data_IF_072743777968
#
_entry.id   IF_072743777968
#
_cell.length_a   1.000
_cell.length_b   1.000
_cell.length_c   1.000
_cell.angle_alpha   90.00
_cell.angle_beta   90.00
_cell.angle_gamma   90.00
#
_symmetry.space_group_name_H-M   'P 1'
#
loop_
_entity.id
_entity.type
_entity.pdbx_description
1 polymer ?
#
# COMPACT_ATOMS: atom_id res chain seq x y z
N UNK A 1 63.18 21.99 10.54
CA UNK A 1 61.82 22.35 9.48
C UNK A 1 61.46 20.99 10.13
N UNK A 2 61.15 19.85 11.33
CA UNK A 2 60.60 18.88 10.98
C UNK A 2 59.20 18.81 12.30
N UNK A 3 58.70 20.26 12.51
CA UNK A 3 57.95 19.91 13.71
C UNK A 3 56.44 20.88 12.96
N UNK A 4 56.30 22.08 11.88
CA UNK A 4 55.81 22.32 11.09
C UNK A 4 55.00 21.09 10.16
N UNK A 5 55.99 20.39 9.66
CA UNK A 5 55.22 19.28 9.34
C UNK A 5 54.27 17.85 9.83
N UNK A 6 54.65 18.05 11.21
CA UNK A 6 53.62 17.16 12.30
C UNK A 6 52.36 18.16 12.53
N UNK A 7 52.45 19.33 13.11
CA UNK A 7 51.14 19.93 12.78
C UNK A 7 50.03 19.54 11.54
N UNK A 8 50.80 20.11 10.75
CA UNK A 8 49.67 20.46 9.14
C UNK A 8 48.93 18.56 8.96
N UNK A 9 50.47 17.16 9.37
CA UNK A 9 49.12 16.09 9.31
C UNK A 9 48.28 15.66 10.20
N UNK A 10 48.53 16.31 11.22
CA UNK A 10 47.57 16.23 12.67
C UNK A 10 45.91 16.67 12.23
N UNK A 11 46.19 18.00 11.53
CA UNK A 11 45.25 18.93 10.98
C UNK A 11 44.72 18.37 10.15
N UNK A 12 45.16 17.69 9.17
CA UNK A 12 44.65 16.98 7.89
C UNK A 12 43.79 15.65 7.96
N UNK A 13 44.08 15.03 9.33
CA UNK A 13 43.56 13.51 9.78
C UNK A 13 42.33 14.31 10.57
N UNK A 14 42.26 15.26 11.50
CA UNK A 14 41.47 15.50 12.33
C UNK A 14 40.04 15.75 11.07
N UNK A 15 40.48 16.80 9.83
CA UNK A 15 39.62 17.33 9.53
C UNK A 15 38.75 15.79 8.25
N UNK A 16 39.52 14.78 7.89
CA UNK A 16 38.89 13.98 7.07
C UNK A 16 38.08 13.28 7.91
N UNK A 17 38.40 13.21 9.53
CA UNK A 17 37.20 12.71 10.37
C UNK A 17 35.74 13.46 10.76
N UNK A 18 36.41 14.53 10.31
CA UNK A 18 34.87 15.17 10.10
C UNK A 18 34.14 15.42 9.11
N UNK A 19 34.60 14.68 7.95
CA UNK A 19 33.79 14.67 6.76
C UNK A 19 33.50 13.47 6.68
N UNK A 20 33.91 12.14 7.59
CA UNK A 20 33.07 11.05 7.45
C UNK A 20 31.56 10.64 8.00
N UNK A 21 31.15 11.72 8.69
CA UNK A 21 29.66 11.94 9.77
C UNK A 21 28.47 11.86 8.90
N UNK A 22 28.52 11.82 7.10
CA UNK A 22 26.88 12.07 6.50
C UNK A 22 26.35 10.89 6.05
N UNK A 23 27.28 9.61 6.17
CA UNK A 23 27.22 8.12 5.34
C UNK A 23 26.60 7.31 5.65
N UNK A 24 25.95 7.56 7.35
CA UNK A 24 25.66 6.30 7.64
C UNK A 24 24.31 7.15 8.33
N UNK A 25 23.01 7.47 8.15
CA UNK A 25 22.05 8.31 8.77
C UNK A 25 21.26 8.79 7.64
N UNK A 26 20.92 8.99 6.31
CA UNK A 26 20.17 8.98 5.38
C UNK A 26 18.54 8.57 6.29
N UNK A 27 18.12 9.20 7.30
CA UNK A 27 16.85 9.33 7.32
C UNK A 27 15.88 9.70 6.43
N UNK A 28 14.98 8.69 5.68
CA UNK A 28 14.42 8.57 4.38
C UNK A 28 13.45 10.03 5.25
N UNK A 29 13.61 10.81 3.76
CA UNK A 29 13.19 12.58 4.22
C UNK A 29 12.12 12.04 4.52
N UNK A 30 11.38 13.02 5.44
CA UNK A 30 10.17 13.11 6.20
C UNK A 30 9.33 12.97 4.95
N UNK A 31 9.33 14.10 3.79
CA UNK A 31 8.62 14.02 2.65
C UNK A 31 8.60 12.63 2.03
N UNK A 32 9.35 11.96 1.91
CA UNK A 32 9.21 10.66 1.53
C UNK A 32 8.02 9.78 2.33
N UNK A 33 8.31 10.28 3.42
CA UNK A 33 7.43 9.30 4.35
C UNK A 33 6.36 9.25 4.53
N UNK A 34 5.93 10.91 4.49
CA UNK A 34 4.59 12.03 4.32
C UNK A 34 3.99 11.11 2.98
N UNK A 35 4.75 11.21 1.87
CA UNK A 35 3.88 11.27 0.39
C UNK A 35 3.60 9.49 0.61
N UNK A 36 4.46 8.53 1.21
CA UNK A 36 3.43 7.37 1.55
C UNK A 36 2.49 6.92 2.31
N UNK A 37 2.51 7.86 3.15
CA UNK A 37 1.62 7.53 4.84
C UNK A 37 0.47 8.35 4.53
N UNK A 38 0.57 9.19 3.22
CA UNK A 38 -0.17 10.26 2.71
C UNK A 38 -0.95 9.23 2.05
N UNK A 39 -1.06 8.67 1.14
CA UNK A 39 -1.54 7.47 0.13
C UNK A 39 -2.13 6.66 1.04
N UNK A 40 -3.53 6.69 1.36
CA UNK A 40 -4.36 5.45 1.98
C UNK A 40 -4.41 4.76 1.02
N UNK A 41 -3.54 3.76 1.81
CA UNK A 41 -3.28 1.92 0.91
C UNK A 41 -4.67 1.63 1.13
N UNK A 42 -5.45 1.33 -0.09
CA UNK A 42 -6.22 0.06 -0.42
C UNK A 42 -6.51 -0.87 -0.12
N UNK A 43 -7.02 -1.37 1.03
CA UNK A 43 -6.44 -3.20 1.17
C UNK A 43 -6.53 -3.90 -0.01
N UNK A 44 -5.16 -4.95 -0.12
CA UNK A 44 -5.52 -5.69 -1.69
C UNK A 44 -6.80 -6.44 -1.53
N UNK A 45 -7.40 -6.78 -0.54
CA UNK A 45 -8.59 -7.75 -0.78
C UNK A 45 -9.85 -7.03 -1.56
N UNK A 46 -9.85 -5.53 -1.42
CA UNK A 46 -11.26 -4.97 -2.09
C UNK A 46 -10.37 -5.11 -3.84
N UNK A 47 -9.32 -5.30 -4.61
CA UNK A 47 -8.99 -5.02 -5.39
C UNK A 47 -9.25 -6.23 -5.82
N UNK A 48 -9.81 -7.37 -5.44
CA UNK A 48 -10.07 -9.03 -6.20
C UNK A 48 -11.37 -8.49 -6.86
N UNK A 49 -11.16 -8.72 -8.30
CA UNK A 49 -11.93 -8.64 -9.30
C UNK A 49 -13.34 -9.93 -8.91
N UNK A 50 -14.28 -9.54 -9.01
CA UNK A 50 -15.92 -10.06 -9.77
C UNK A 50 -15.46 -10.77 -10.18
N UNK A 51 -16.39 -12.13 -10.45
CA UNK A 51 -16.12 -13.89 -10.95
C UNK A 51 -16.80 -13.21 -12.47
N UNK A 52 -16.25 -13.29 -13.53
CA UNK A 52 -16.78 -12.86 -14.90
C UNK A 52 -17.82 -13.91 -15.15
N UNK A 53 -17.51 -14.89 -14.23
CA UNK A 53 -18.76 -16.10 -14.86
C UNK A 53 -20.28 -16.50 -13.87
N UNK A 54 -20.46 -16.71 -13.12
CA UNK A 54 -21.61 -17.31 -12.26
C UNK A 54 -21.62 -18.39 -12.16
N UNK A 55 -21.30 -19.23 -11.58
CA UNK A 55 -21.82 -20.91 -11.96
C UNK A 55 -22.80 -21.28 -12.57
N UNK A 56 -22.98 -21.70 -13.46
CA UNK A 56 -24.17 -22.81 -13.95
C UNK A 56 -24.90 -23.78 -13.12
N UNK A 57 -26.06 -24.34 -13.06
CA UNK A 57 -26.50 -24.99 -12.28
C UNK A 57 -26.26 -26.52 -13.48
N UNK A 58 -25.83 -27.80 -12.52
CA UNK A 58 -25.23 -28.46 -13.00
C UNK A 58 -26.46 -29.51 -13.95
N UNK A 59 -27.44 -29.43 -13.27
CA UNK A 59 -28.64 -29.94 -14.32
C UNK A 59 -30.17 -29.30 -13.80
N UNK A 60 -30.75 -29.60 -14.47
CA UNK A 60 -32.58 -29.15 -14.53
C UNK A 60 -33.75 -29.12 -13.22
N UNK A 61 -32.75 -30.48 -12.19
CA UNK A 61 -33.37 -31.03 -11.11
C UNK A 61 -33.64 -29.55 -9.88
N UNK A 62 -34.71 -29.10 -9.18
CA UNK A 62 -35.09 -28.76 -8.53
C UNK A 62 -34.12 -28.46 -7.40
N UNK A 63 -33.56 -29.34 -6.34
CA UNK A 63 -32.57 -29.16 -5.81
C UNK A 63 -31.55 -28.88 -6.20
N UNK A 64 -31.08 -29.14 -7.51
CA UNK A 64 -30.07 -28.54 -8.10
C UNK A 64 -29.71 -26.97 -8.53
N UNK A 65 -30.93 -26.88 -8.60
CA UNK A 65 -31.29 -25.16 -8.90
C UNK A 65 -31.36 -24.36 -8.00
N UNK A 66 -31.67 -25.01 -6.88
CA UNK A 66 -32.29 -23.88 -5.37
C UNK A 66 -30.68 -23.96 -4.80
N UNK A 67 -29.79 -25.00 -5.03
CA UNK A 67 -28.11 -25.06 -4.27
C UNK A 67 -27.86 -23.97 -4.87
N UNK A 68 -27.41 -24.01 -6.52
CA UNK A 68 -27.10 -22.79 -7.82
C UNK A 68 -27.73 -21.72 -7.35
N UNK A 69 -28.90 -21.65 -7.10
CA UNK A 69 -29.27 -20.45 -6.98
C UNK A 69 -29.12 -19.48 -5.70
N UNK A 70 -28.82 -20.24 -4.67
CA UNK A 70 -28.15 -19.84 -3.15
C UNK A 70 -26.56 -19.56 -3.61
N UNK A 71 -25.60 -20.16 -4.45
CA UNK A 71 -24.73 -20.34 -4.59
C UNK A 71 -24.08 -18.70 -5.63
N UNK A 72 -24.56 -18.78 -6.36
CA UNK A 72 -24.70 -17.83 -7.41
C UNK A 72 -25.23 -16.45 -6.56
N UNK A 73 -26.15 -16.42 -5.72
CA UNK A 73 -26.76 -15.01 -5.17
C UNK A 73 -25.24 -15.08 -3.46
N UNK A 74 -24.72 -15.59 -3.51
CA UNK A 74 -24.08 -15.37 -2.29
C UNK A 74 -22.65 -14.66 -2.83
N UNK A 75 -22.47 -15.35 -3.96
CA UNK A 75 -21.05 -14.56 -5.09
C UNK A 75 -21.75 -13.59 -5.46
N UNK A 76 -22.58 -13.29 -5.63
CA UNK A 76 -23.08 -11.79 -6.48
C UNK A 76 -23.15 -10.93 -4.63
N UNK A 77 -23.46 -11.16 -3.75
CA UNK A 77 -23.47 -10.05 -3.07
C UNK A 77 -22.27 -10.03 -2.25
N UNK A 78 -21.05 -11.28 -2.38
CA UNK A 78 -19.61 -10.87 -1.52
C UNK A 78 -19.20 -9.81 -2.85
N UNK A 79 -19.14 -9.91 -4.16
CA UNK A 79 -19.01 -9.37 -4.99
C UNK A 79 -19.39 -7.76 -4.80
N UNK A 80 -20.64 -7.45 -4.77
CA UNK A 80 -21.24 -6.22 -4.69
C UNK A 80 -20.96 -5.42 -3.30
N UNK A 81 -20.59 -6.29 -2.27
CA UNK A 81 -20.10 -5.33 -0.66
C UNK A 81 -18.51 -5.11 -1.36
N UNK A 82 -17.63 -5.39 -1.52
CA UNK A 82 -16.63 -5.68 -1.74
C UNK A 82 -16.65 -4.72 -2.70
N UNK A 83 -17.11 -4.41 -3.97
CA UNK A 83 -17.06 -3.22 -4.93
C UNK A 83 -17.44 -2.33 -4.23
N UNK A 84 -19.07 -1.99 -2.98
CA UNK A 84 -19.22 -0.86 -2.41
C UNK A 84 -18.35 -0.10 -1.33
N UNK A 85 -17.61 -1.05 -0.81
CA UNK A 85 -16.57 -0.72 0.24
C UNK A 85 -15.12 -0.64 -0.99
N UNK A 86 -14.83 -0.78 -1.70
CA UNK A 86 -13.75 0.10 -2.60
C UNK A 86 -14.30 1.28 -3.36
N UNK A 87 -15.57 1.55 -3.81
CA UNK A 87 -15.95 2.61 -3.62
C UNK A 87 -16.04 3.71 -2.83
N UNK A 88 -15.96 3.38 -1.68
CA UNK A 88 -16.18 4.04 -0.06
C UNK A 88 -14.42 4.23 0.17
N UNK A 89 -13.26 3.72 0.09
CA UNK A 89 -12.32 3.09 0.19
C UNK A 89 -11.69 4.38 -0.71
N UNK A 90 -11.99 4.62 -2.02
CA UNK A 90 -11.65 5.56 -2.99
C UNK A 90 -12.46 7.37 -2.96
N UNK A 91 -13.57 7.34 -2.18
CA UNK A 91 -14.19 8.26 -2.25
C UNK A 91 -13.29 8.95 -0.60
N UNK A 92 -13.32 8.15 0.07
CA UNK A 92 -12.20 8.54 1.39
C UNK A 92 -10.74 9.23 1.08
N UNK A 93 -10.31 8.57 -0.04
CA UNK A 93 -9.14 8.87 -0.56
C UNK A 93 -9.27 10.63 -1.55
N UNK A 94 -9.84 10.57 -2.20
CA UNK A 94 -10.18 11.84 -2.94
C UNK A 94 -10.85 12.61 -1.91
N UNK A 95 -10.90 12.80 -1.15
CA UNK A 95 -11.56 13.99 0.39
C UNK A 95 -12.78 14.28 -0.05
N UNK A 96 -13.71 13.57 -1.01
CA UNK A 96 -15.26 13.65 -1.20
C UNK A 96 -15.92 12.88 -0.05
N UNK A 97 -15.75 13.72 1.28
CA UNK A 97 -16.65 14.08 2.40
C UNK A 97 -18.10 14.37 1.64
N UNK A 98 -19.04 13.03 1.21
CA UNK A 98 -20.80 13.37 0.57
C UNK A 98 -21.30 13.13 2.27
N UNK A 99 -21.94 14.34 2.51
CA UNK A 99 -22.56 14.70 3.67
C UNK A 99 -24.12 13.90 3.53
N UNK A 100 -24.36 13.36 4.19
CA UNK A 100 -25.60 12.49 3.81
C UNK A 100 -27.10 13.14 3.71
#
# INVERSE_FOLDING_TARGET
MAKRTRINLAVLIALSWMLTGCASGTMPTPALVAVTAAHPQVRASLMQECPQQLPAAADGRVETLLQNHVDVASQYHACQQRQADLVEAVRTQEGIDIVP
#
